data_IF_098319529897
#
_entry.id   IF_098319529897
#
_cell.length_a   1.000
_cell.length_b   1.000
_cell.length_c   1.000
_cell.angle_alpha   90.00
_cell.angle_beta   90.00
_cell.angle_gamma   90.00
#
_symmetry.space_group_name_H-M   'P 1'
#
loop_
_entity.id
_entity.type
_entity.pdbx_description
1 polymer ?
#
# COMPACT_ATOMS: atom_id res chain seq x y z
N UNK A 1 -13.17 -2.63 -13.00
CA UNK A 1 -12.47 -2.50 -11.34
C UNK A 1 -13.70 -3.00 -10.16
N UNK A 2 -14.36 -4.05 -11.00
CA UNK A 2 -15.02 -4.78 -9.81
C UNK A 2 -14.92 -5.51 -8.73
N UNK A 3 -13.82 -6.09 -8.90
CA UNK A 3 -12.92 -6.68 -7.71
C UNK A 3 -11.30 -6.89 -7.89
N UNK A 4 -10.69 -6.17 -7.05
CA UNK A 4 -9.37 -6.26 -7.41
C UNK A 4 -8.26 -6.69 -6.07
N UNK A 5 -7.74 -7.64 -6.31
CA UNK A 5 -6.86 -7.96 -5.36
C UNK A 5 -5.25 -7.40 -5.54
N UNK A 6 -5.15 -7.08 -4.44
CA UNK A 6 -4.23 -5.84 -4.35
C UNK A 6 -3.12 -6.35 -3.25
N UNK A 7 -1.50 -6.43 -3.90
CA UNK A 7 -0.38 -6.31 -2.55
C UNK A 7 0.10 -5.05 -2.58
N UNK A 8 -0.08 -4.40 -1.56
CA UNK A 8 0.61 -3.12 -0.93
C UNK A 8 1.81 -3.42 0.28
N UNK A 9 2.72 -3.30 -0.34
CA UNK A 9 3.84 -2.72 1.07
C UNK A 9 5.32 -1.78 0.48
N UNK A 10 6.06 -1.46 0.90
CA UNK A 10 7.35 -0.60 1.11
C UNK A 10 8.33 -1.65 0.21
N UNK A 11 9.13 -1.87 -0.17
CA UNK A 11 10.35 -2.11 -0.18
C UNK A 11 11.34 -1.23 -0.29
N UNK A 12 12.27 -2.02 -0.37
CA UNK A 12 14.03 -1.10 0.09
C UNK A 12 14.78 -2.38 -1.28
N UNK A 13 15.08 -1.72 -2.19
CA UNK A 13 15.51 -1.37 -3.49
C UNK A 13 17.26 -1.13 -3.88
N UNK A 14 17.95 -1.73 -4.81
CA UNK A 14 18.52 -1.30 -4.81
C UNK A 14 19.44 -1.32 -6.73
N UNK A 15 20.28 -0.87 -7.26
CA UNK A 15 20.75 -1.43 -8.72
C UNK A 15 20.47 -3.16 -9.39
N UNK A 16 20.47 -3.41 -8.48
CA UNK A 16 20.26 -4.92 -8.13
C UNK A 16 18.67 -5.66 -8.12
N UNK A 17 18.20 -4.75 -7.90
CA UNK A 17 16.55 -4.93 -7.14
C UNK A 17 16.42 -5.06 -6.44
N UNK A 18 15.02 -5.40 -5.80
CA UNK A 18 14.35 -5.60 -4.42
C UNK A 18 15.74 -6.45 -3.32
N UNK A 19 15.72 -5.69 -2.01
CA UNK A 19 16.25 -6.59 -0.93
C UNK A 19 15.42 -6.86 -0.24
N UNK A 20 14.60 -6.47 0.52
CA UNK A 20 13.65 -6.67 1.52
C UNK A 20 12.03 -5.44 1.66
N UNK A 21 11.33 -5.92 2.12
CA UNK A 21 9.79 -5.24 2.41
C UNK A 21 10.73 -4.41 3.48
N UNK A 22 9.60 -3.20 3.52
CA UNK A 22 10.01 -2.19 4.58
C UNK A 22 7.88 -1.80 4.82
N UNK A 23 8.09 -1.43 6.32
CA UNK A 23 6.87 -0.67 6.43
C UNK A 23 6.79 0.20 5.40
N UNK A 24 5.34 0.52 5.21
CA UNK A 24 4.98 1.40 4.44
C UNK A 24 6.03 3.32 4.42
N UNK A 25 5.86 3.12 5.77
CA UNK A 25 6.34 4.90 6.49
C UNK A 25 7.25 4.71 6.47
N UNK A 26 8.33 3.61 5.96
CA UNK A 26 9.76 3.58 5.85
C UNK A 26 10.45 3.75 4.74
N UNK A 27 9.38 3.90 3.51
CA UNK A 27 9.31 3.26 2.38
C UNK A 27 9.23 4.48 1.77
N UNK A 28 9.60 4.75 0.45
CA UNK A 28 9.65 5.73 -0.80
C UNK A 28 8.20 5.83 -1.19
N UNK A 29 7.47 4.24 -0.87
CA UNK A 29 6.31 4.84 -1.63
C UNK A 29 4.85 5.40 -1.37
N UNK A 30 4.49 6.12 -2.72
CA UNK A 30 3.39 7.49 -2.28
C UNK A 30 2.16 6.55 -2.11
N UNK A 31 2.04 6.15 -0.99
CA UNK A 31 0.52 5.08 -0.62
C UNK A 31 -0.68 6.08 -0.47
N UNK A 32 -0.09 7.43 -0.35
CA UNK A 32 -1.37 8.54 0.04
C UNK A 32 -2.23 8.97 -1.66
N UNK A 33 -1.11 9.24 -2.59
CA UNK A 33 -1.58 9.24 -3.95
C UNK A 33 -2.07 7.84 -4.68
N UNK A 34 -1.52 6.51 -4.73
CA UNK A 34 -2.13 5.55 -4.64
C UNK A 34 -3.71 5.42 -3.90
N UNK A 35 -3.86 5.58 -2.57
CA UNK A 35 -5.25 5.81 -2.07
C UNK A 35 -6.30 6.46 -3.06
N UNK A 36 -5.67 7.76 -3.17
CA UNK A 36 -6.99 8.28 -4.24
C UNK A 36 -7.03 8.26 -5.91
N UNK A 37 -5.62 7.27 -5.88
CA UNK A 37 -6.19 6.84 -7.02
C UNK A 37 -7.31 5.80 -6.67
N UNK A 38 -7.32 4.92 -6.32
CA UNK A 38 -7.97 3.95 -6.16
C UNK A 38 -9.66 4.00 -5.65
N UNK A 39 -10.03 5.59 -4.72
CA UNK A 39 -11.24 5.99 -4.92
C UNK A 39 -11.72 6.88 -5.53
N UNK A 40 -11.01 7.35 -6.60
CA UNK A 40 -11.04 8.57 -7.77
C UNK A 40 -11.80 7.10 -9.35
N UNK A 41 -10.76 5.89 -9.16
CA UNK A 41 -11.29 5.37 -10.29
C UNK A 41 -12.57 3.95 -9.92
N UNK A 42 -13.13 4.34 -8.14
CA UNK A 42 -14.10 3.92 -7.58
C UNK A 42 -13.82 2.07 -7.74
N UNK A 43 -12.43 1.81 -7.60
CA UNK A 43 -12.06 0.32 -7.18
C UNK A 43 -12.76 -0.42 -6.66
N UNK A 44 -12.82 -1.51 -6.83
CA UNK A 44 -13.91 -2.34 -6.06
C UNK A 44 -12.52 -3.78 -6.11
N UNK A 45 -12.49 -4.49 -4.34
CA UNK A 45 -11.60 -5.47 -3.55
C UNK A 45 -11.19 -5.27 -2.68
N UNK A 46 -9.51 -6.18 -2.48
CA UNK A 46 -9.27 -6.09 -1.29
C UNK A 46 -7.70 -5.65 -1.58
N UNK A 47 -7.29 -4.91 -0.41
CA UNK A 47 -5.84 -4.49 -0.61
C UNK A 47 -4.91 -5.18 0.85
N UNK A 48 -4.16 -6.33 0.93
CA UNK A 48 -3.30 -6.85 1.60
C UNK A 48 -2.40 -6.03 1.55
N UNK A 49 -1.97 -6.13 2.99
CA UNK A 49 -0.39 -5.28 3.64
C UNK A 49 0.59 -6.43 3.89
N UNK A 50 1.67 -6.12 3.13
CA UNK A 50 3.21 -7.09 2.79
C UNK A 50 4.08 -6.62 3.70
N UNK A 51 4.04 -5.95 4.11
CA UNK A 51 5.17 -5.06 4.87
C UNK A 51 5.75 -6.11 6.06
N UNK A 52 6.76 -5.78 6.96
CA UNK A 52 7.03 -6.59 8.18
C UNK A 52 6.15 -6.00 9.45
N UNK A 53 5.67 -5.06 9.17
CA UNK A 53 4.22 -4.17 10.36
C UNK A 53 3.19 -4.78 9.58
N UNK A 54 2.56 -6.06 9.13
CA UNK A 54 1.36 -5.89 8.67
C UNK A 54 -0.12 -5.17 8.78
N UNK A 55 -0.43 -5.01 10.18
CA UNK A 55 -1.45 -4.80 11.26
C UNK A 55 -1.28 -3.63 10.93
N UNK A 56 -0.24 -2.76 11.38
CA UNK A 56 0.19 -1.83 11.53
C UNK A 56 0.04 -0.92 9.76
N UNK A 57 0.35 -1.17 8.92
CA UNK A 57 0.26 -1.08 7.77
C UNK A 57 -1.31 -0.62 7.52
N UNK A 58 -1.86 -1.85 7.69
CA UNK A 58 -3.25 -2.10 7.26
C UNK A 58 -4.07 -1.01 7.39
N UNK A 59 -3.98 -0.47 8.97
CA UNK A 59 -4.13 0.52 10.07
C UNK A 59 -4.19 1.50 9.73
N UNK A 60 -2.51 2.20 8.91
CA UNK A 60 -2.42 2.94 7.97
C UNK A 60 -3.23 3.55 7.04
N UNK A 61 -3.29 2.29 6.46
CA UNK A 61 -4.08 2.12 5.17
C UNK A 61 -5.66 2.50 5.50
N UNK A 62 -5.83 1.98 6.12
CA UNK A 62 -7.44 2.44 6.19
C UNK A 62 -7.56 3.81 7.02
N UNK A 63 -7.08 4.18 7.91
CA UNK A 63 -7.78 5.57 8.49
C UNK A 63 -6.77 6.63 7.54
N UNK A 64 -6.19 6.43 6.51
CA UNK A 64 -5.66 7.38 5.50
C UNK A 64 -7.06 7.38 4.29
N UNK A 65 -7.46 6.04 3.77
CA UNK A 65 -8.59 5.69 3.18
C UNK A 65 -9.49 6.74 3.62
N UNK A 66 -10.22 6.41 4.56
CA UNK A 66 -11.07 7.19 5.33
C UNK A 66 -11.14 8.97 5.88
N UNK A 67 -9.93 9.43 5.28
CA UNK A 67 -9.76 10.75 5.69
C UNK A 67 -9.84 11.26 4.34
N UNK A 68 -9.71 10.56 2.90
CA UNK A 68 -10.17 10.73 1.61
C UNK A 68 -11.06 11.21 1.17
#
# INVERSE_FOLDING_TARGET
MEDLHIHMGGVNYNEKGERNHLPLLQSDFNYVDCLKAIRYFNVKGCIISEGPLVEKDALLLKKTFERL
#
